data_IF_088717077704
#
_entry.id   IF_088717077704
#
_cell.length_a   1.000
_cell.length_b   1.000
_cell.length_c   1.000
_cell.angle_alpha   90.00
_cell.angle_beta   90.00
_cell.angle_gamma   90.00
#
_symmetry.space_group_name_H-M   'P 1'
#
loop_
_entity.id
_entity.type
_entity.pdbx_description
1 polymer ?
#
# COMPACT_ATOMS: atom_id res chain seq x y z
N UNK A 1 33.98 32.06 67.35
CA UNK A 1 34.84 31.84 66.10
C UNK A 1 34.01 31.27 65.08
N UNK A 2 33.25 31.62 63.98
CA UNK A 2 33.87 31.47 62.60
C UNK A 2 34.55 30.36 61.94
N UNK A 3 33.81 29.68 61.30
CA UNK A 3 32.87 29.82 60.06
C UNK A 3 32.46 28.48 59.44
N UNK A 4 31.18 28.45 59.12
CA UNK A 4 30.17 28.39 57.70
C UNK A 4 31.33 27.05 56.76
N UNK A 5 31.11 26.48 55.52
CA UNK A 5 30.14 26.57 54.31
C UNK A 5 30.22 24.76 54.18
N UNK A 6 28.79 24.74 53.68
CA UNK A 6 27.80 24.00 52.37
C UNK A 6 28.78 22.39 52.59
N UNK A 7 27.90 21.74 52.54
CA UNK A 7 27.69 20.55 51.70
C UNK A 7 26.21 19.86 51.56
N UNK A 8 25.39 21.02 51.00
CA UNK A 8 24.03 20.32 51.41
C UNK A 8 23.62 19.67 49.34
N UNK A 9 23.25 18.67 49.76
CA UNK A 9 22.48 18.18 48.58
C UNK A 9 22.68 18.50 47.22
N UNK A 10 24.00 17.22 46.69
CA UNK A 10 23.56 16.63 45.47
C UNK A 10 22.79 15.25 45.22
N UNK A 11 21.55 15.25 45.45
CA UNK A 11 20.79 14.49 45.38
C UNK A 11 19.27 14.83 44.75
N UNK A 12 18.77 14.62 43.51
CA UNK A 12 17.69 14.80 42.45
C UNK A 12 18.08 16.19 41.83
N UNK A 13 18.50 15.49 40.52
CA UNK A 13 17.57 16.20 39.23
C UNK A 13 18.20 15.31 37.98
N UNK A 14 17.89 14.11 37.49
CA UNK A 14 17.93 13.21 36.91
C UNK A 14 17.03 12.68 36.23
N UNK A 15 15.84 13.21 36.56
CA UNK A 15 14.34 12.62 36.13
C UNK A 15 13.38 13.55 35.50
N UNK A 16 14.38 14.43 35.04
CA UNK A 16 13.10 15.18 33.71
C UNK A 16 13.54 15.50 32.63
N UNK A 17 13.83 15.07 31.72
CA UNK A 17 14.83 15.00 30.22
C UNK A 17 13.95 13.27 29.62
N UNK A 18 12.78 13.31 29.67
CA UNK A 18 11.72 12.40 28.84
C UNK A 18 11.07 14.46 28.32
N UNK A 19 11.66 14.38 27.38
CA UNK A 19 10.85 15.33 26.22
C UNK A 19 9.63 15.11 26.38
N UNK A 20 8.75 15.47 26.93
CA UNK A 20 7.31 15.14 26.61
C UNK A 20 6.85 15.94 25.50
N UNK A 21 6.49 15.57 24.50
CA UNK A 21 6.30 16.40 22.93
C UNK A 21 4.59 16.91 23.37
N UNK A 22 4.45 18.53 23.55
CA UNK A 22 3.60 18.69 23.97
C UNK A 22 2.03 18.02 23.21
N UNK A 23 1.24 17.10 23.92
CA UNK A 23 0.05 16.81 23.48
C UNK A 23 -0.35 17.73 23.01
N UNK A 24 -1.53 17.80 22.37
CA UNK A 24 -2.55 18.55 21.74
C UNK A 24 -4.06 18.64 22.76
N UNK A 25 -4.55 19.33 23.48
CA UNK A 25 -5.31 19.21 24.22
C UNK A 25 -6.58 18.72 23.20
N UNK A 26 -6.74 19.00 22.50
CA UNK A 26 -7.71 18.27 21.12
C UNK A 26 -8.07 17.21 20.27
N UNK A 27 -7.14 16.43 20.94
CA UNK A 27 -7.21 15.00 20.69
C UNK A 27 -6.50 14.09 21.76
N UNK A 28 -7.32 13.37 22.70
CA UNK A 28 -7.00 12.15 23.55
C UNK A 28 -5.98 11.31 22.97
N UNK A 29 -4.88 11.24 23.13
CA UNK A 29 -3.93 9.85 22.46
C UNK A 29 -3.94 9.09 23.37
N UNK A 30 -4.18 7.51 23.02
CA UNK A 30 -4.10 6.81 23.55
C UNK A 30 -3.20 5.63 22.63
N UNK A 31 -1.88 5.48 23.65
CA UNK A 31 -1.16 4.72 23.05
C UNK A 31 -1.60 2.93 23.71
N UNK A 32 -1.30 2.02 22.87
CA UNK A 32 -1.47 0.70 23.40
C UNK A 32 -0.02 0.60 23.75
N UNK A 33 -0.20 -1.17 24.08
CA UNK A 33 1.31 -1.86 24.49
C UNK A 33 2.68 -1.42 23.62
N UNK A 34 3.82 -1.46 23.88
CA UNK A 34 4.77 -1.50 22.80
C UNK A 34 5.12 -3.11 22.70
N UNK A 35 5.09 -2.87 21.66
CA UNK A 35 5.15 -4.73 20.89
C UNK A 35 6.79 -4.96 20.46
N UNK A 36 6.86 -5.61 20.74
CA UNK A 36 8.34 -6.39 20.71
C UNK A 36 8.35 -7.51 19.35
N UNK A 37 8.10 -6.86 18.46
CA UNK A 37 7.87 -7.80 17.02
C UNK A 37 9.61 -8.11 16.59
N UNK A 38 10.20 -9.69 16.69
CA UNK A 38 11.46 -9.87 16.00
C UNK A 38 10.68 -10.35 14.46
N UNK A 39 11.29 -9.87 13.34
CA UNK A 39 10.55 -9.97 12.18
C UNK A 39 9.15 -9.65 11.75
N UNK A 40 8.39 -8.66 13.02
CA UNK A 40 7.09 -8.10 12.39
C UNK A 40 7.39 -6.68 11.71
N UNK A 41 6.11 -6.32 11.08
CA UNK A 41 5.94 -4.66 10.57
C UNK A 41 4.75 -4.75 10.55
N UNK A 42 4.06 -3.59 11.02
CA UNK A 42 2.92 -3.35 10.93
C UNK A 42 3.06 -2.11 9.71
N UNK A 43 2.30 -2.51 8.85
CA UNK A 43 1.90 -1.81 7.57
C UNK A 43 1.24 -0.34 7.56
N UNK A 44 -0.16 -1.09 7.81
CA UNK A 44 -1.12 0.17 7.38
C UNK A 44 -2.45 -0.27 8.24
N UNK A 45 -3.38 0.80 8.53
CA UNK A 45 -4.98 0.28 8.89
C UNK A 45 -5.74 0.24 8.00
N UNK A 46 -6.22 -1.04 7.73
CA UNK A 46 -6.94 -1.33 6.24
C UNK A 46 -8.42 -0.75 6.59
N UNK A 47 -8.84 -0.72 7.93
CA UNK A 47 -10.19 -0.58 8.09
C UNK A 47 -10.51 -0.23 10.01
N UNK A 48 -11.46 1.13 9.92
CA UNK A 48 -11.85 0.87 11.56
C UNK A 48 -13.60 0.61 11.15
N UNK A 49 -14.29 -0.10 12.01
CA UNK A 49 -15.53 -0.68 12.18
C UNK A 49 -16.23 -1.05 13.37
N UNK A 50 -16.67 -0.29 13.70
CA UNK A 50 -17.36 -0.16 15.21
C UNK A 50 -16.11 -0.08 16.36
N UNK A 51 -16.07 -0.60 16.97
CA UNK A 51 -15.18 -1.49 17.96
C UNK A 51 -14.01 -1.79 17.95
N UNK A 52 -13.80 -2.07 16.38
CA UNK A 52 -12.18 -3.00 15.87
C UNK A 52 -12.03 -2.25 14.62
N UNK A 53 -10.30 -2.65 14.74
CA UNK A 53 -9.59 -1.72 13.90
C UNK A 53 -8.33 -3.03 12.92
N UNK A 54 -8.50 -3.24 11.67
CA UNK A 54 -7.73 -3.70 11.48
C UNK A 54 -6.58 -3.82 10.51
N UNK A 55 -5.54 -4.58 10.77
CA UNK A 55 -4.09 -3.64 10.59
C UNK A 55 -3.83 -4.84 10.03
N UNK A 56 -2.83 -4.22 8.98
CA UNK A 56 -1.85 -4.92 7.83
C UNK A 56 -0.45 -5.09 8.57
N UNK A 57 -0.30 -6.88 8.48
CA UNK A 57 1.14 -6.78 9.43
C UNK A 57 1.79 -7.74 8.35
N UNK A 58 2.94 -7.68 8.56
CA UNK A 58 3.77 -8.87 8.08
C UNK A 58 4.52 -9.34 8.83
N UNK A 59 4.49 -10.59 9.37
CA UNK A 59 5.77 -11.70 9.97
C UNK A 59 6.49 -12.62 8.88
N UNK A 60 7.53 -12.50 8.82
CA UNK A 60 8.45 -12.88 7.94
C UNK A 60 7.98 -12.40 6.83
N UNK A 61 7.24 -13.82 6.00
CA UNK A 61 6.59 -13.90 4.83
C UNK A 61 5.27 -13.93 4.51
N UNK A 62 4.97 -13.60 5.47
CA UNK A 62 3.18 -14.05 5.87
C UNK A 62 2.49 -12.71 6.00
N UNK A 63 2.02 -12.58 5.02
CA UNK A 63 0.38 -11.75 4.99
C UNK A 63 -0.47 -11.81 6.07
N UNK A 64 -0.72 -11.06 6.91
CA UNK A 64 -1.67 -11.12 8.13
C UNK A 64 -2.60 -9.73 8.56
N UNK A 65 -4.08 -10.08 8.21
CA UNK A 65 -4.64 -9.53 9.04
C UNK A 65 -5.02 -9.41 10.26
N UNK A 66 -4.38 -8.46 11.33
CA UNK A 66 -4.78 -8.34 13.07
C UNK A 66 -6.01 -7.58 13.19
N UNK A 67 -6.56 -8.02 13.85
CA UNK A 67 -7.86 -7.27 15.21
C UNK A 67 -7.45 -7.11 16.07
N UNK A 68 -7.56 -5.10 16.53
CA UNK A 68 -7.71 -5.17 17.38
C UNK A 68 -8.73 -4.31 17.67
N UNK A 69 -9.36 -4.94 19.03
CA UNK A 69 -10.38 -3.90 20.09
C UNK A 69 -9.63 -2.15 20.04
N UNK A 70 -10.92 -1.57 20.25
CA UNK A 70 -10.76 -0.17 20.51
C UNK A 70 -9.63 0.51 21.78
N UNK A 71 -9.59 -0.70 22.43
CA UNK A 71 -8.30 -0.35 23.28
C UNK A 71 -6.72 -0.75 23.30
N UNK A 72 -6.98 -1.51 21.71
CA UNK A 72 -5.53 -1.67 20.99
C UNK A 72 -5.09 -3.14 21.55
N UNK A 73 -6.42 -4.06 22.11
CA UNK A 73 -5.66 -5.66 22.75
C UNK A 73 -5.97 -6.42 21.00
N UNK A 74 -5.01 -6.87 20.99
CA UNK A 74 -5.29 -8.31 19.63
C UNK A 74 -6.63 -8.92 19.84
N UNK A 75 -7.36 -9.29 19.12
CA UNK A 75 -8.32 -10.17 19.43
C UNK A 75 -8.34 -11.16 18.44
N UNK A 76 -7.70 -10.93 17.41
CA UNK A 76 -7.90 -11.96 16.29
C UNK A 76 -6.98 -11.74 15.13
N UNK A 77 -5.81 -12.56 14.12
CA UNK A 77 -5.36 -12.51 13.13
C UNK A 77 -5.75 -13.72 12.10
N UNK A 78 -6.23 -13.21 11.23
CA UNK A 78 -6.84 -13.56 9.92
C UNK A 78 -5.65 -13.46 9.17
N UNK A 79 -4.90 -14.78 8.62
CA UNK A 79 -3.73 -15.70 8.04
C UNK A 79 -4.44 -14.59 6.20
N UNK A 80 -3.58 -14.37 5.32
CA UNK A 80 -4.19 -14.38 3.98
C UNK A 80 -3.06 -15.32 3.09
N UNK A 81 -4.00 -16.22 2.40
CA UNK A 81 -3.12 -16.39 1.29
C UNK A 81 -2.69 -16.36 0.11
N UNK A 82 -1.06 -15.94 -0.04
CA UNK A 82 -0.61 -15.52 -1.60
C UNK A 82 -0.48 -16.54 -2.94
N UNK A 83 -1.19 -17.77 -2.44
CA UNK A 83 -0.75 -19.16 -3.07
C UNK A 83 -2.55 -19.02 -4.35
N UNK A 84 -1.95 -19.48 -5.56
CA UNK A 84 -3.08 -19.40 -6.75
C UNK A 84 -2.46 -21.09 -7.23
N UNK A 85 -3.41 -22.46 -7.02
CA UNK A 85 -3.69 -23.71 -7.37
C UNK A 85 -2.21 -24.45 -7.06
N UNK A 86 -1.15 -23.96 -6.30
CA UNK A 86 0.00 -24.43 -5.93
C UNK A 86 1.56 -23.41 -6.53
N UNK A 87 0.82 -22.45 -7.10
CA UNK A 87 1.97 -21.02 -7.15
C UNK A 87 1.98 -19.83 -6.56
N UNK A 88 2.71 -19.64 -5.93
CA UNK A 88 3.03 -18.31 -5.17
C UNK A 88 3.07 -17.43 -5.60
N UNK A 89 2.11 -16.09 -5.85
CA UNK A 89 1.56 -15.23 -6.14
C UNK A 89 2.70 -14.36 -5.73
N UNK A 90 3.54 -12.82 -6.24
CA UNK A 90 3.69 -11.92 -5.74
C UNK A 90 2.47 -10.92 -5.24
N UNK A 91 3.25 -10.58 -3.52
CA UNK A 91 2.21 -9.62 -3.34
C UNK A 91 1.91 -8.15 -3.83
N UNK A 92 1.00 -7.69 -4.19
CA UNK A 92 0.92 -6.40 -4.72
C UNK A 92 0.32 -5.24 -4.00
N UNK A 93 -0.65 -5.80 -3.09
CA UNK A 93 -1.08 -5.02 -2.37
C UNK A 93 -2.35 -5.77 -1.71
N UNK A 94 -2.99 -4.87 -0.04
CA UNK A 94 -4.36 -5.61 0.20
C UNK A 94 -5.05 -3.97 0.78
N UNK A 95 -6.54 -4.15 0.79
CA UNK A 95 -6.83 -3.30 0.84
C UNK A 95 -8.33 -3.54 1.52
N UNK A 96 -9.06 -2.56 2.17
CA UNK A 96 -10.20 -2.72 2.69
C UNK A 96 -11.22 -1.87 1.06
N UNK A 97 -12.16 -2.90 0.34
CA UNK A 97 -13.19 -2.54 -0.38
C UNK A 97 -14.79 -3.09 0.47
N UNK A 98 -15.30 -2.21 0.92
CA UNK A 98 -16.59 -2.57 1.02
C UNK A 98 -16.42 -3.39 2.39
N UNK A 99 -17.10 -4.46 2.01
CA UNK A 99 -17.16 -5.12 3.42
C UNK A 99 -15.99 -6.08 3.67
N UNK A 100 -15.83 -5.82 2.00
CA UNK A 100 -14.21 -7.27 2.73
C UNK A 100 -12.86 -6.31 2.02
N UNK A 101 -11.97 -7.01 2.41
CA UNK A 101 -10.52 -7.03 2.06
C UNK A 101 -10.66 -7.98 0.71
N UNK A 102 -9.19 -6.65 -0.18
CA UNK A 102 -9.27 -7.04 -1.45
C UNK A 102 -7.33 -7.67 -1.33
N UNK A 103 -6.86 -8.66 -1.41
CA UNK A 103 -5.69 -8.60 -2.04
C UNK A 103 -5.69 -9.11 -3.47
N UNK A 104 -4.39 -8.65 -3.41
CA UNK A 104 -3.65 -8.07 -4.92
C UNK A 104 -2.79 -9.26 -5.12
N UNK A 105 -2.22 -10.09 -6.13
CA UNK A 105 -0.96 -10.94 -6.64
C UNK A 105 -0.84 -10.59 -7.96
N UNK A 106 0.34 -10.66 -8.18
CA UNK A 106 0.62 -10.53 -9.48
C UNK A 106 1.51 -11.90 -9.76
N UNK A 107 1.52 -12.84 -11.38
CA UNK A 107 2.27 -13.81 -11.28
C UNK A 107 3.17 -13.77 -12.69
N UNK A 108 4.17 -14.38 -12.67
CA UNK A 108 5.15 -13.84 -13.55
C UNK A 108 5.32 -15.13 -14.66
N UNK A 109 4.75 -15.47 -15.49
CA UNK A 109 5.09 -16.67 -16.20
C UNK A 109 6.23 -16.41 -17.37
N UNK A 110 7.11 -17.30 -16.95
CA UNK A 110 8.11 -17.28 -17.56
C UNK A 110 8.11 -17.67 -18.89
N UNK A 111 7.65 -18.92 -19.12
CA UNK A 111 7.23 -20.28 -20.52
C UNK A 111 6.67 -19.21 -21.37
N UNK A 112 5.22 -18.34 -20.72
CA UNK A 112 4.73 -17.90 -21.64
C UNK A 112 4.99 -16.34 -21.61
N UNK A 113 5.67 -15.90 -21.12
CA UNK A 113 6.17 -14.08 -20.94
C UNK A 113 4.85 -13.28 -20.42
N UNK A 114 4.34 -13.92 -19.73
CA UNK A 114 3.26 -12.65 -19.15
C UNK A 114 3.16 -12.43 -17.45
N UNK A 115 3.19 -11.59 -17.62
CA UNK A 115 2.54 -10.92 -15.85
C UNK A 115 1.08 -10.83 -16.16
N UNK A 116 0.56 -11.47 -14.95
CA UNK A 116 -1.01 -11.29 -14.51
C UNK A 116 -1.21 -10.77 -13.63
N UNK A 117 -2.30 -10.22 -13.39
CA UNK A 117 -2.85 -9.58 -12.30
C UNK A 117 -4.37 -10.06 -11.46
N UNK A 118 -3.98 -10.88 -10.05
CA UNK A 118 -5.37 -11.46 -10.14
C UNK A 118 -5.50 -10.26 -8.80
N UNK A 119 -6.67 -10.90 -8.12
CA UNK A 119 -7.42 -9.76 -6.76
C UNK A 119 -8.13 -11.91 -6.29
N UNK A 120 -8.08 -11.50 -4.98
CA UNK A 120 -8.97 -12.40 -4.06
C UNK A 120 -10.11 -11.90 -3.02
N UNK A 121 -11.11 -11.84 -2.94
CA UNK A 121 -12.16 -11.77 -1.70
C UNK A 121 -11.87 -12.57 -0.26
N UNK A 122 -11.70 -11.36 0.62
CA UNK A 122 -10.85 -11.89 1.57
C UNK A 122 -12.04 -11.31 3.07
N UNK A 123 -12.92 -11.98 3.77
CA UNK A 123 -14.44 -11.43 4.64
C UNK A 123 -13.75 -11.23 6.15
N UNK A 124 -14.79 -10.30 6.75
CA UNK A 124 -13.62 -10.46 8.08
C UNK A 124 -13.79 -11.76 8.79
N UNK A 125 -13.97 -12.82 8.72
CA UNK A 125 -14.14 -13.53 9.64
C UNK A 125 -12.62 -15.01 8.84
N UNK A 126 -11.93 -14.12 7.71
CA UNK A 126 -10.34 -15.06 7.16
C UNK A 126 -11.31 -16.14 5.98
N UNK A 127 -12.49 -15.76 5.53
CA UNK A 127 -12.62 -16.74 4.46
C UNK A 127 -12.20 -15.98 3.18
N UNK A 128 -11.49 -17.01 2.58
CA UNK A 128 -10.58 -16.11 0.96
C UNK A 128 -11.34 -16.57 0.14
N UNK A 129 -11.79 -15.94 -1.44
CA UNK A 129 -12.03 -16.51 -2.24
C UNK A 129 -11.28 -17.17 -3.30
N UNK A 130 -11.56 -18.15 -4.56
CA UNK A 130 -10.69 -18.22 -5.23
C UNK A 130 -10.60 -17.26 -6.02
N UNK A 131 -8.86 -17.02 -6.45
CA UNK A 131 -8.12 -16.19 -7.07
C UNK A 131 -8.96 -15.62 -8.89
N UNK A 132 -8.91 -14.36 -9.00
CA UNK A 132 -9.77 -13.78 -10.23
C UNK A 132 -8.47 -13.39 -10.68
N UNK A 133 -8.55 -13.09 -12.35
CA UNK A 133 -7.74 -12.29 -13.32
C UNK A 133 -8.08 -11.59 -13.46
N UNK A 134 -7.47 -10.09 -13.64
CA UNK A 134 -7.91 -8.77 -13.79
C UNK A 134 -7.23 -8.38 -15.16
N UNK A 135 -5.84 -8.66 -15.21
CA UNK A 135 -5.18 -8.09 -16.35
C UNK A 135 -3.96 -9.00 -16.86
N UNK A 136 -3.76 -9.62 -17.89
CA UNK A 136 -2.25 -9.95 -18.23
C UNK A 136 -1.82 -9.48 -19.04
N UNK A 137 -0.06 -8.75 -18.87
CA UNK A 137 0.59 -8.39 -20.02
C UNK A 137 1.55 -9.11 -20.85
N UNK A 138 1.78 -8.57 -21.66
CA UNK A 138 2.61 -10.15 -22.52
C UNK A 138 4.04 -9.15 -22.10
N UNK A 139 5.25 -9.32 -21.99
CA UNK A 139 6.87 -8.76 -21.81
C UNK A 139 8.03 -9.44 -22.48
N UNK A 140 8.73 -8.85 -23.05
CA UNK A 140 9.60 -8.75 -23.84
C UNK A 140 11.04 -9.26 -22.96
N UNK A 141 11.23 -8.88 -21.55
CA UNK A 141 12.67 -8.46 -21.11
C UNK A 141 11.81 -8.48 -19.52
N UNK A 142 12.48 -9.20 -18.76
CA UNK A 142 11.56 -9.61 -17.07
C UNK A 142 11.84 -8.57 -16.32
N UNK A 143 13.01 -7.54 -16.41
CA UNK A 143 12.74 -5.92 -16.04
C UNK A 143 12.13 -5.02 -16.26
N UNK A 144 11.01 -5.49 -17.52
CA UNK A 144 9.94 -4.75 -17.81
C UNK A 144 8.90 -5.30 -17.97
N UNK A 145 8.80 -6.27 -17.13
CA UNK A 145 7.32 -6.58 -17.13
C UNK A 145 5.93 -5.89 -16.79
N UNK A 146 6.19 -4.79 -17.20
CA UNK A 146 5.04 -3.88 -15.95
C UNK A 146 5.04 -3.33 -14.56
N UNK A 147 4.23 -2.90 -14.23
CA UNK A 147 3.77 -2.98 -12.69
C UNK A 147 2.40 -2.52 -12.82
N UNK A 148 1.63 -3.09 -11.34
CA UNK A 148 0.24 -2.46 -10.98
C UNK A 148 0.48 -1.73 -9.92
N UNK A 149 -0.57 -0.83 -9.38
CA UNK A 149 -0.81 0.03 -8.61
C UNK A 149 -2.76 -0.03 -8.66
N UNK A 150 -3.07 0.77 -7.54
CA UNK A 150 -4.64 0.71 -7.61
C UNK A 150 -4.74 1.70 -6.75
N UNK A 151 -5.85 2.15 -6.79
CA UNK A 151 -6.87 3.32 -5.81
C UNK A 151 -7.85 3.24 -5.84
N UNK A 152 -8.59 3.26 -4.96
CA UNK A 152 -10.13 3.50 -4.45
C UNK A 152 -10.75 4.99 -4.32
N UNK A 153 -11.79 5.04 -4.55
CA UNK A 153 -13.16 6.01 -4.89
C UNK A 153 -13.44 6.60 -3.11
N UNK A 154 -13.48 8.16 -3.35
CA UNK A 154 -13.60 8.07 -1.68
C UNK A 154 -15.02 7.69 -0.92
N UNK A 155 -15.64 7.29 -1.65
CA UNK A 155 -16.79 6.83 -1.47
C UNK A 155 -16.54 5.30 -1.38
N UNK A 156 -15.45 4.31 -1.28
CA UNK A 156 -15.01 3.06 -1.66
C UNK A 156 -15.71 2.19 -2.50
N UNK A 157 -16.95 3.02 -3.64
CA UNK A 157 -17.65 1.97 -4.60
C UNK A 157 -16.96 2.07 -5.72
N UNK A 158 -15.94 2.33 -5.80
CA UNK A 158 -14.80 2.40 -7.22
C UNK A 158 -13.86 1.61 -6.94
N UNK A 159 -13.65 0.36 -7.34
CA UNK A 159 -11.72 0.25 -7.95
C UNK A 159 -11.26 0.44 -8.47
N UNK A 160 -9.99 1.19 -8.70
CA UNK A 160 -9.31 1.54 -10.08
C UNK A 160 -7.99 0.71 -10.18
N UNK A 161 -7.77 0.01 -11.02
CA UNK A 161 -6.18 -0.29 -11.34
C UNK A 161 -5.74 0.13 -12.50
N UNK A 162 -4.31 1.10 -12.27
CA UNK A 162 -3.39 1.28 -12.70
C UNK A 162 -2.26 0.50 -13.14
N UNK A 163 -2.33 -0.19 -14.57
CA UNK A 163 -1.04 -0.96 -14.79
C UNK A 163 -0.21 -0.03 -15.69
N UNK A 164 1.31 -0.19 -15.79
CA UNK A 164 2.26 -0.08 -16.77
C UNK A 164 2.30 -1.23 -17.77
N UNK A 165 1.86 -0.32 -19.21
CA UNK A 165 2.37 -1.60 -20.17
C UNK A 165 4.09 -1.68 -20.37
N UNK A 166 4.29 -3.11 -20.75
CA UNK A 166 5.64 -3.33 -21.16
C UNK A 166 6.20 -2.45 -22.77
N UNK A 167 6.85 -2.20 -22.71
CA UNK A 167 7.94 -1.36 -23.98
C UNK A 167 8.64 -2.20 -24.13
N UNK A 168 9.42 -2.11 -25.63
CA UNK A 168 10.32 -2.67 -26.54
C UNK A 168 11.99 -1.75 -26.07
N UNK A 169 11.71 -0.30 -25.94
CA UNK A 169 12.81 0.03 -26.23
C UNK A 169 12.35 1.28 -25.26
N UNK A 170 13.76 2.23 -24.86
CA UNK A 170 13.24 3.54 -24.17
C UNK A 170 13.06 4.54 -25.18
N UNK A 171 12.57 4.92 -26.18
CA UNK A 171 12.39 5.34 -27.29
C UNK A 171 10.81 4.82 -28.01
N UNK A 172 10.48 3.77 -27.11
CA UNK A 172 8.40 3.70 -27.04
C UNK A 172 7.58 4.84 -26.67
N UNK A 173 6.83 5.28 -27.09
CA UNK A 173 5.38 6.23 -26.28
C UNK A 173 5.66 5.54 -25.48
N UNK A 174 5.31 6.08 -24.26
CA UNK A 174 4.33 5.82 -22.99
C UNK A 174 3.48 5.18 -22.78
N UNK A 175 3.20 4.25 -22.49
CA UNK A 175 1.93 3.63 -22.66
C UNK A 175 1.44 2.79 -21.10
N UNK A 176 0.22 3.17 -20.27
CA UNK A 176 -0.62 2.39 -18.95
C UNK A 176 -1.92 2.39 -19.66
N UNK A 177 -2.18 1.21 -18.86
CA UNK A 177 -3.60 0.94 -18.60
C UNK A 177 -4.81 1.70 -17.70
N UNK A 178 -5.44 1.63 -17.65
CA UNK A 178 -6.64 1.85 -16.05
C UNK A 178 -8.06 0.91 -16.89
N UNK A 179 -8.37 0.00 -15.45
CA UNK A 179 -9.26 -0.87 -15.36
C UNK A 179 -9.93 -0.19 -14.26
N UNK A 180 -11.09 0.06 -14.19
CA UNK A 180 -12.34 0.21 -13.38
C UNK A 180 -13.18 -0.42 -13.05
N UNK A 181 -13.52 -0.92 -11.52
CA UNK A 181 -14.55 -2.07 -11.40
C UNK A 181 -15.20 -1.36 -10.36
N UNK A 182 -16.97 -1.70 -10.47
CA UNK A 182 -17.68 -1.41 -9.50
C UNK A 182 -17.53 -1.71 -8.20
N UNK A 183 -18.40 -1.87 -7.07
CA UNK A 183 -18.78 -2.59 -5.76
C UNK A 183 -18.52 -4.12 -6.10
N UNK A 184 -19.49 -4.92 -7.00
CA UNK A 184 -19.31 -5.86 -7.03
C UNK A 184 -18.25 -6.38 -7.69
N UNK A 185 -17.00 -5.82 -7.98
CA UNK A 185 -15.54 -5.77 -8.79
C UNK A 185 -16.02 -5.97 -10.10
N UNK A 186 -17.01 -5.80 -10.74
CA UNK A 186 -17.68 -5.99 -12.09
C UNK A 186 -17.04 -4.66 -13.10
N UNK A 187 -16.39 -4.98 -14.34
CA UNK A 187 -15.87 -4.13 -14.62
C UNK A 187 -16.83 -2.99 -15.17
N UNK A 188 -16.30 -1.70 -15.43
CA UNK A 188 -17.54 -0.52 -15.36
C UNK A 188 -16.65 -0.27 -17.29
N UNK A 189 -15.46 -0.07 -17.03
CA UNK A 189 -14.33 0.04 -18.39
C UNK A 189 -13.17 -0.48 -18.11
N UNK A 190 -12.61 0.28 -19.22
CA UNK A 190 -10.92 -0.88 -19.46
C UNK A 190 -10.43 0.33 -20.42
N UNK A 191 -9.37 0.81 -20.34
CA UNK A 191 -8.56 1.61 -21.53
C UNK A 191 -7.34 1.86 -21.60
N UNK A 192 -6.76 1.39 -22.38
CA UNK A 192 -5.07 1.77 -22.36
C UNK A 192 -4.96 2.73 -22.94
N UNK A 193 -3.68 3.60 -22.50
CA UNK A 193 -3.64 4.76 -23.65
C UNK A 193 -2.10 4.44 -23.87
N UNK A 194 -2.03 5.51 -24.86
CA UNK A 194 -0.22 5.64 -25.46
C UNK A 194 -0.09 7.41 -26.00
N UNK A 195 0.46 7.54 -24.84
CA UNK A 195 1.49 9.19 -25.19
C UNK A 195 2.09 9.64 -26.20
N UNK A 196 1.95 10.82 -26.97
CA UNK A 196 3.01 10.75 -27.90
C UNK A 196 4.48 11.32 -27.24
N UNK A 197 4.59 11.18 -26.19
CA UNK A 197 5.87 11.26 -25.38
C UNK A 197 6.44 9.77 -25.41
N UNK A 198 8.08 10.04 -25.60
CA UNK A 198 8.76 9.11 -25.48
C UNK A 198 8.88 8.60 -23.69
N UNK A 199 8.70 7.40 -23.05
CA UNK A 199 8.69 7.01 -21.73
C UNK A 199 9.81 7.43 -21.15
N UNK A 200 11.05 7.70 -21.14
CA UNK A 200 12.19 8.21 -20.42
C UNK A 200 11.50 9.91 -20.67
N UNK A 201 10.85 10.71 -20.83
CA UNK A 201 10.50 12.05 -21.03
C UNK A 201 9.19 12.64 -20.50
N UNK A 202 8.29 11.39 -19.44
CA UNK A 202 7.39 11.08 -18.99
C UNK A 202 7.41 10.62 -17.90
N UNK A 203 6.40 11.39 -16.29
CA UNK A 203 6.27 10.13 -15.47
C UNK A 203 5.07 10.53 -14.66
N UNK A 204 4.74 9.95 -14.62
CA UNK A 204 3.15 9.55 -13.88
C UNK A 204 3.48 9.94 -12.28
N UNK A 205 3.15 10.87 -11.69
CA UNK A 205 3.41 11.13 -10.19
C UNK A 205 2.36 10.43 -9.27
N UNK A 206 0.93 10.50 -9.70
CA UNK A 206 0.05 10.62 -9.01
C UNK A 206 -1.39 10.29 -10.14
N UNK A 207 -2.11 8.82 -9.33
CA UNK A 207 -3.41 9.01 -10.36
C UNK A 207 -4.52 9.06 -9.05
N UNK A 208 -5.76 9.09 -9.60
CA UNK A 208 -7.00 8.77 -8.25
C UNK A 208 -8.47 8.54 -9.46
N UNK A 209 -9.16 7.54 -8.83
CA UNK A 209 -10.18 7.59 -9.33
C UNK A 209 -11.85 8.04 -8.22
N UNK A 210 -12.88 8.64 -9.14
CA UNK A 210 -13.77 9.69 -8.02
C UNK A 210 -14.91 8.64 -7.98
N UNK A 211 -15.77 8.88 -7.45
CA UNK A 211 -16.84 8.04 -6.80
C UNK A 211 -18.18 7.76 -8.21
N UNK A 212 -17.31 8.47 -9.42
CA UNK A 212 -18.42 8.40 -10.62
C UNK A 212 -17.49 7.54 -11.46
N UNK A 213 -16.07 6.94 -10.85
CA UNK A 213 -15.53 6.31 -11.93
C UNK A 213 -14.69 6.69 -12.62
N UNK A 214 -14.24 8.10 -12.79
CA UNK A 214 -13.53 8.89 -13.58
C UNK A 214 -12.22 8.96 -13.30
N UNK A 215 -11.14 8.52 -13.87
CA UNK A 215 -9.45 8.14 -13.67
C UNK A 215 -8.98 9.59 -14.08
N UNK A 216 -8.49 10.04 -13.08
CA UNK A 216 -7.42 11.44 -12.98
C UNK A 216 -5.75 10.88 -13.42
N UNK A 217 -4.78 11.18 -13.96
CA UNK A 217 -3.42 11.35 -13.50
C UNK A 217 -3.19 12.71 -13.65
N UNK A 218 -1.81 12.60 -12.79
CA UNK A 218 -0.97 13.83 -12.84
C UNK A 218 0.58 13.01 -13.36
N UNK A 219 0.71 13.59 -14.39
CA UNK A 219 1.68 13.76 -15.22
C UNK A 219 2.32 14.79 -15.39
N UNK A 220 3.99 14.35 -15.32
CA UNK A 220 4.91 15.48 -15.08
C UNK A 220 6.01 15.22 -16.96
N UNK A 221 6.01 15.80 -17.41
CA UNK A 221 6.84 15.59 -18.78
C UNK A 221 8.43 16.76 -18.55
N UNK A 222 9.42 16.14 -19.37
CA UNK A 222 10.39 16.88 -19.33
C UNK A 222 10.93 16.99 -20.78
N UNK A 223 11.59 18.29 -20.94
CA UNK A 223 11.89 18.88 -22.36
C UNK A 223 13.66 17.49 -22.41
N UNK A 224 14.22 17.12 -21.25
CA UNK A 224 15.53 16.75 -21.45
C UNK A 224 15.63 15.53 -20.95
N UNK A 225 16.14 14.31 -20.82
CA UNK A 225 16.26 12.96 -20.11
C UNK A 225 17.05 13.57 -19.00
N UNK A 226 17.98 14.66 -18.75
CA UNK A 226 18.68 15.28 -17.55
C UNK A 226 18.12 15.66 -16.92
N UNK A 227 16.71 16.38 -16.84
CA UNK A 227 16.09 17.14 -16.37
C UNK A 227 15.43 16.23 -15.61
N UNK A 228 15.32 15.08 -15.60
CA UNK A 228 14.63 13.75 -14.77
C UNK A 228 15.44 14.00 -13.14
N UNK A 229 15.54 15.31 -12.40
CA UNK A 229 16.20 14.86 -11.35
C UNK A 229 15.24 14.39 -10.10
N UNK A 230 16.15 13.00 -9.80
CA UNK A 230 15.65 12.34 -8.91
C UNK A 230 15.19 12.85 -7.43
N UNK A 231 14.00 12.69 -7.18
CA UNK A 231 13.55 13.16 -5.99
C UNK A 231 13.89 12.76 -4.85
N UNK A 232 14.81 13.74 -3.76
CA UNK A 232 15.70 12.69 -2.88
C UNK A 232 14.79 12.12 -2.26
N UNK A 233 15.09 11.26 -1.44
CA UNK A 233 13.91 10.37 -0.63
C UNK A 233 13.80 11.32 0.42
N UNK A 234 11.83 11.42 0.28
CA UNK A 234 11.84 11.82 1.93
C UNK A 234 11.54 10.85 2.74
N UNK A 235 13.07 10.96 3.56
CA UNK A 235 13.47 10.39 4.83
C UNK A 235 13.83 11.82 5.70
#
# INVERSE_FOLDING_TARGET
MKKLISSISFAIILFSSFAQLPQTNKVEVTWGDAFKGKNTIYSEVLKTEGDQIYVLKFVKQQTIIEVFDKNLNSIREIEVSEEMKGEELTYEGLVAFQDNFIILGSFKDKKAKTNSLYYSTINKIGSQSNWVELVSMDYTQKRKAGGFSYDISQDSTKFMLYYNIPFENKEAPEKFGFLVLDEELKTIWQKDIELSYNESLFNVQNFEVDDNGNAYILGREYAAKEDRVKRAPNY
#
